data_IF_397217613880
#
_entry.id   IF_397217613880
#
_cell.length_a   1.000
_cell.length_b   1.000
_cell.length_c   1.000
_cell.angle_alpha   90.00
_cell.angle_beta   90.00
_cell.angle_gamma   90.00
#
_symmetry.space_group_name_H-M   'P 1'
#
loop_
_entity.id
_entity.type
_entity.pdbx_description
1 polymer ?
#
# COMPACT_ATOMS: atom_id res chain seq x y z
N UNK A 1 -5.27 -18.15 -1.55
CA UNK A 1 -4.92 -16.81 -1.44
C UNK A 1 -5.69 -16.52 0.04
N UNK A 2 -4.74 -16.02 0.92
CA UNK A 2 -5.33 -15.50 1.69
C UNK A 2 -4.85 -13.92 1.84
N UNK A 3 -5.75 -12.81 2.19
CA UNK A 3 -5.46 -11.45 2.55
C UNK A 3 -6.09 -10.94 4.03
N UNK A 4 -5.47 -10.00 4.10
CA UNK A 4 -5.56 -8.94 5.53
C UNK A 4 -5.38 -7.44 4.94
N UNK A 5 -6.48 -6.39 5.00
CA UNK A 5 -6.24 -5.26 4.98
C UNK A 5 -7.12 -4.75 6.20
N UNK A 6 -6.33 -3.57 6.04
CA UNK A 6 -6.49 -2.34 7.67
C UNK A 6 -6.89 -1.09 6.88
N UNK A 7 -7.70 -0.39 6.77
CA UNK A 7 -8.19 0.86 6.39
C UNK A 7 -7.76 2.61 7.50
N UNK A 8 -7.14 3.40 7.06
CA UNK A 8 -7.13 4.38 8.22
C UNK A 8 -7.65 5.43 7.14
N UNK A 9 -8.19 6.47 8.01
CA UNK A 9 -8.37 8.09 7.26
C UNK A 9 -7.18 8.67 7.89
N UNK A 10 -6.15 9.34 7.54
CA UNK A 10 -5.33 10.00 8.37
C UNK A 10 -4.83 11.08 7.25
N UNK A 11 -4.81 12.47 7.73
CA UNK A 11 -4.96 13.70 6.53
C UNK A 11 -6.05 14.03 6.04
N UNK A 12 -7.07 13.07 5.84
CA UNK A 12 -8.05 13.22 4.73
C UNK A 12 -7.76 12.41 3.44
N UNK A 13 -6.87 11.47 3.71
CA UNK A 13 -6.21 10.75 2.88
C UNK A 13 -6.94 9.09 3.03
N UNK A 14 -6.32 8.19 2.50
CA UNK A 14 -7.06 6.77 2.82
C UNK A 14 -5.52 6.02 2.86
N UNK A 15 -5.65 5.30 3.97
CA UNK A 15 -4.47 4.76 4.43
C UNK A 15 -4.67 3.43 4.45
N UNK A 16 -4.02 2.58 3.55
CA UNK A 16 -4.16 1.04 3.67
C UNK A 16 -3.06 0.52 4.10
N UNK A 17 -2.81 -0.69 4.93
CA UNK A 17 -2.11 -1.62 4.93
C UNK A 17 -2.30 -2.83 4.42
N UNK A 18 -1.83 -3.82 3.69
CA UNK A 18 -2.45 -5.17 3.50
C UNK A 18 -1.02 -5.98 3.42
N UNK A 19 -1.80 -7.34 3.78
CA UNK A 19 -0.67 -8.54 4.35
C UNK A 19 -1.65 -9.44 3.00
N UNK A 20 -0.94 -10.38 2.06
CA UNK A 20 -1.54 -10.95 1.30
C UNK A 20 -0.25 -12.70 1.22
N UNK A 21 -0.88 -13.30 1.01
CA UNK A 21 -0.42 -14.77 0.88
C UNK A 21 -0.78 -14.95 -0.21
N UNK A 22 0.19 -15.68 -0.88
CA UNK A 22 -0.18 -16.33 -2.37
C UNK A 22 1.10 -17.22 -2.69
N UNK A 23 0.97 -18.72 -2.51
CA UNK A 23 1.84 -19.70 -3.11
C UNK A 23 2.89 -20.10 -1.98
N UNK A 24 2.40 -19.88 -0.82
CA UNK A 24 3.51 -19.66 0.51
C UNK A 24 4.38 -18.39 0.51
N UNK A 25 4.31 -17.63 -0.52
CA UNK A 25 4.75 -15.97 -0.45
C UNK A 25 4.26 -15.09 0.12
N UNK A 26 4.77 -13.93 1.27
CA UNK A 26 3.86 -13.61 1.92
C UNK A 26 4.29 -11.93 1.22
N UNK A 27 3.46 -11.04 1.38
CA UNK A 27 3.88 -9.32 0.33
C UNK A 27 2.95 -8.77 1.35
N UNK A 28 3.45 -7.26 1.88
CA UNK A 28 3.23 -6.77 2.65
C UNK A 28 3.19 -5.02 1.38
N UNK A 29 1.97 -4.32 1.72
CA UNK A 29 2.14 -3.16 0.77
C UNK A 29 1.63 -1.94 2.05
N UNK A 30 1.64 -0.67 1.93
CA UNK A 30 1.33 0.14 2.01
C UNK A 30 0.87 0.97 1.31
N UNK A 31 -0.61 1.98 0.91
CA UNK A 31 -0.93 2.65 -0.23
C UNK A 31 -1.72 3.79 0.91
N UNK A 32 -1.03 4.84 0.44
CA UNK A 32 -1.95 6.17 1.01
C UNK A 32 -2.81 7.07 -0.98
N UNK A 33 -3.71 7.31 -0.34
CA UNK A 33 -4.49 7.31 -1.88
C UNK A 33 -5.58 8.77 -1.36
N UNK A 34 -5.22 9.36 -2.40
CA UNK A 34 -5.63 10.87 -2.44
C UNK A 34 -6.02 11.12 -4.22
N UNK A 35 -7.30 12.22 -4.27
CA UNK A 35 -7.03 13.26 -5.65
C UNK A 35 -6.37 14.00 -5.67
N UNK A 36 -5.30 14.57 -4.54
CA UNK A 36 -4.91 15.69 -4.22
C UNK A 36 -3.07 14.92 -4.03
N UNK A 37 -1.93 14.73 -5.34
CA UNK A 37 -0.69 14.05 -4.98
C UNK A 37 -0.23 14.78 -3.82
N UNK A 38 -0.52 15.97 -3.41
CA UNK A 38 0.51 16.93 -2.33
C UNK A 38 0.24 16.42 -1.13
N UNK A 39 -1.44 16.16 -0.88
CA UNK A 39 -1.86 15.44 0.19
C UNK A 39 -0.97 13.74 0.55
N UNK A 40 -0.89 13.54 -0.86
CA UNK A 40 -0.71 11.79 -0.57
C UNK A 40 1.16 12.06 -0.33
N UNK A 41 1.92 12.90 -0.84
CA UNK A 41 3.18 12.84 -0.81
C UNK A 41 3.66 13.31 0.93
N UNK A 42 2.86 14.51 1.17
CA UNK A 42 2.88 14.71 2.79
C UNK A 42 2.56 13.76 3.57
N UNK A 43 1.29 13.20 3.26
CA UNK A 43 1.03 11.89 4.37
C UNK A 43 2.36 10.61 4.15
N UNK A 44 2.65 10.22 2.93
CA UNK A 44 4.05 9.15 3.04
C UNK A 44 5.03 9.94 3.90
N UNK A 45 5.53 10.78 3.78
CA UNK A 45 6.58 11.22 4.34
C UNK A 45 6.12 11.01 6.54
N UNK A 46 5.18 12.05 6.30
CA UNK A 46 4.83 12.29 8.04
C UNK A 46 4.09 10.67 8.53
N UNK A 47 4.30 9.41 7.76
CA UNK A 47 4.33 8.32 8.15
C UNK A 47 5.92 7.30 8.08
N UNK A 48 6.92 8.24 7.31
CA UNK A 48 8.16 7.78 7.42
C UNK A 48 7.75 6.94 6.15
N UNK A 49 7.13 6.38 5.56
CA UNK A 49 7.15 5.47 4.31
C UNK A 49 7.82 6.03 3.07
N UNK A 50 8.36 7.01 3.09
CA UNK A 50 9.12 7.50 1.37
C UNK A 50 9.85 6.47 1.13
N UNK A 51 10.72 5.76 2.13
CA UNK A 51 11.82 4.69 1.52
C UNK A 51 11.17 4.06 1.02
N UNK A 52 10.10 3.41 0.69
CA UNK A 52 9.17 2.29 0.15
C UNK A 52 8.37 2.92 -0.91
N UNK A 53 7.72 2.11 -2.19
CA UNK A 53 7.15 2.74 -2.82
C UNK A 53 5.37 2.52 -2.45
N UNK A 54 5.00 3.85 -2.73
CA UNK A 54 3.57 3.35 -2.36
C UNK A 54 2.80 2.89 -3.36
N UNK A 55 2.18 1.91 -3.10
CA UNK A 55 1.87 0.93 -3.77
C UNK A 55 0.47 -0.01 -3.08
N UNK A 56 -0.49 0.02 -3.79
CA UNK A 56 -1.32 -1.08 -3.40
C UNK A 56 -1.08 -2.53 -3.42
N UNK A 57 -1.94 -3.11 -2.42
CA UNK A 57 -1.55 -4.94 -2.93
C UNK A 57 -2.24 -5.83 -3.81
N UNK A 58 -2.97 -4.85 -4.81
CA UNK A 58 -2.96 -5.37 -6.78
C UNK A 58 -1.76 -5.10 -6.77
N UNK A 59 -0.94 -4.38 -7.32
CA UNK A 59 0.04 -3.88 -7.62
C UNK A 59 1.12 -4.50 -7.09
N UNK A 60 1.54 -4.85 -5.86
CA UNK A 60 2.31 -5.71 -4.97
C UNK A 60 1.76 -7.02 -5.06
N UNK A 61 0.64 -7.35 -5.77
CA UNK A 61 0.48 -8.94 -6.10
C UNK A 61 0.95 -8.97 -7.91
N UNK A 62 0.37 -8.07 -8.70
CA UNK A 62 1.29 -7.99 -9.95
C UNK A 62 3.06 -8.05 -9.98
N UNK A 63 3.49 -7.62 -8.87
CA UNK A 63 4.82 -7.39 -9.04
C UNK A 63 5.26 -8.99 -8.25
N UNK A 64 4.78 -9.64 -7.36
CA UNK A 64 5.18 -10.74 -6.99
C UNK A 64 5.12 -11.70 -7.67
N UNK A 65 3.99 -12.08 -8.40
CA UNK A 65 3.77 -13.39 -9.38
C UNK A 65 4.57 -13.06 -10.99
N UNK A 66 5.27 -11.68 -11.31
CA UNK A 66 5.92 -11.71 -12.13
C UNK A 66 5.07 -10.92 -13.44
N UNK A 67 3.74 -10.49 -13.61
CA UNK A 67 2.79 -9.85 -14.16
C UNK A 67 3.03 -8.39 -14.13
N UNK A 68 4.19 -7.91 -15.02
CA UNK A 68 4.33 -6.78 -15.34
C UNK A 68 3.15 -5.60 -15.71
#
# INVERSE_FOLDING_TARGET
MHKKRTGFTINNTIVEIAEVTVDGKVIKTAAVEMEDPALVIKTVRELELDKFPNINYLRGLKNLVGMK
#
